data_IF_446742387865
#
_entry.id   IF_446742387865
#
_cell.length_a   1.000
_cell.length_b   1.000
_cell.length_c   1.000
_cell.angle_alpha   90.00
_cell.angle_beta   90.00
_cell.angle_gamma   90.00
#
_symmetry.space_group_name_H-M   'P 1'
#
loop_
_entity.id
_entity.type
_entity.pdbx_description
1 polymer ?
#
# COMPACT_ATOMS: atom_id res chain seq x y z
N UNK A 1 -18.99 -63.01 -38.20
CA UNK A 1 -18.33 -61.83 -39.03
C UNK A 1 -18.98 -60.56 -38.06
N UNK A 2 -18.23 -60.13 -36.98
CA UNK A 2 -18.58 -59.18 -36.59
C UNK A 2 -17.46 -58.79 -34.99
N UNK A 3 -16.73 -58.33 -35.62
CA UNK A 3 -15.57 -57.61 -34.41
C UNK A 3 -14.51 -56.54 -35.43
N UNK A 4 -14.70 -55.52 -35.80
CA UNK A 4 -14.34 -54.92 -36.22
C UNK A 4 -14.48 -53.16 -36.03
N UNK A 5 -16.13 -52.66 -35.33
CA UNK A 5 -16.51 -51.42 -35.57
C UNK A 5 -16.07 -51.19 -34.09
N UNK A 6 -15.93 -51.89 -32.91
CA UNK A 6 -15.98 -51.90 -31.28
C UNK A 6 -14.53 -50.84 -31.21
N UNK A 7 -13.61 -51.21 -31.82
CA UNK A 7 -12.04 -50.96 -32.01
C UNK A 7 -11.75 -49.33 -31.59
N UNK A 8 -12.05 -48.56 -33.08
CA UNK A 8 -12.28 -47.48 -33.53
C UNK A 8 -13.19 -46.63 -32.26
N UNK A 9 -14.31 -47.06 -32.00
CA UNK A 9 -14.92 -46.28 -31.25
C UNK A 9 -14.43 -45.95 -29.50
N UNK A 10 -13.97 -46.33 -28.88
CA UNK A 10 -12.79 -46.84 -27.78
C UNK A 10 -11.69 -45.47 -28.39
N UNK A 11 -10.77 -46.11 -29.09
CA UNK A 11 -10.35 -44.76 -29.29
C UNK A 11 -10.28 -43.43 -29.65
N UNK A 12 -11.77 -43.81 -29.90
CA UNK A 12 -12.11 -41.34 -30.66
C UNK A 12 -12.93 -41.44 -29.19
N UNK A 13 -13.05 -42.56 -27.97
CA UNK A 13 -13.58 -41.77 -27.07
C UNK A 13 -12.59 -41.14 -25.96
N UNK A 14 -11.55 -41.93 -25.96
CA UNK A 14 -10.39 -41.98 -25.33
C UNK A 14 -9.62 -40.63 -25.44
N UNK A 15 -9.73 -40.35 -27.10
CA UNK A 15 -9.31 -39.03 -27.52
C UNK A 15 -9.84 -38.27 -27.09
N UNK A 16 -10.73 -38.16 -27.42
CA UNK A 16 -11.93 -36.53 -26.84
C UNK A 16 -11.93 -36.77 -25.25
N UNK A 17 -11.80 -37.58 -24.19
CA UNK A 17 -11.52 -37.35 -22.93
C UNK A 17 -10.26 -36.74 -22.69
N UNK A 18 -9.13 -37.32 -23.67
CA UNK A 18 -7.87 -36.80 -23.43
C UNK A 18 -8.21 -35.08 -23.51
N UNK A 19 -8.51 -34.79 -25.01
CA UNK A 19 -8.76 -33.56 -25.41
C UNK A 19 -9.32 -32.27 -24.09
N UNK A 20 -10.63 -32.97 -23.63
CA UNK A 20 -11.27 -32.39 -22.53
C UNK A 20 -10.73 -32.22 -21.52
N UNK A 21 -9.85 -32.78 -20.73
CA UNK A 21 -8.61 -33.09 -19.47
C UNK A 21 -7.71 -32.19 -19.95
N UNK A 22 -7.13 -31.51 -20.92
CA UNK A 22 -6.09 -30.57 -21.62
C UNK A 22 -6.88 -29.50 -21.07
N UNK A 23 -7.62 -29.51 -21.73
CA UNK A 23 -8.87 -28.13 -22.30
C UNK A 23 -8.98 -27.30 -20.81
N UNK A 24 -9.50 -28.31 -20.34
CA UNK A 24 -10.24 -27.79 -18.71
C UNK A 24 -8.93 -27.48 -17.60
N UNK A 25 -7.85 -28.36 -18.02
CA UNK A 25 -6.48 -27.71 -17.25
C UNK A 25 -5.50 -26.65 -17.91
N UNK A 26 -5.75 -26.31 -19.18
CA UNK A 26 -5.23 -24.75 -19.73
C UNK A 26 -6.37 -23.89 -19.11
N UNK A 27 -7.49 -24.32 -19.18
CA UNK A 27 -8.53 -23.37 -18.42
C UNK A 27 -8.29 -22.56 -16.99
N UNK A 28 -7.74 -23.83 -16.30
CA UNK A 28 -7.30 -23.75 -15.27
C UNK A 28 -6.18 -22.51 -14.22
N UNK A 29 -5.15 -22.85 -15.60
CA UNK A 29 -4.00 -22.38 -15.57
C UNK A 29 -4.62 -21.11 -16.35
N UNK A 30 -5.25 -20.57 -17.21
CA UNK A 30 -5.10 -19.47 -17.42
C UNK A 30 -6.48 -18.51 -16.55
N UNK A 31 -7.28 -18.71 -15.66
CA UNK A 31 -7.60 -18.26 -14.62
C UNK A 31 -6.82 -17.66 -13.31
N UNK A 32 -5.94 -18.75 -13.11
CA UNK A 32 -4.99 -18.75 -12.09
C UNK A 32 -4.21 -17.64 -12.68
N UNK A 33 -3.69 -17.62 -13.70
CA UNK A 33 -2.65 -15.97 -14.06
C UNK A 33 -3.50 -15.22 -14.05
N UNK A 34 -5.20 -14.94 -14.53
CA UNK A 34 -5.39 -13.69 -14.70
C UNK A 34 -6.17 -13.69 -13.59
N UNK A 35 -6.26 -14.25 -12.08
CA UNK A 35 -6.18 -13.63 -10.78
C UNK A 35 -5.09 -13.13 -10.26
N UNK A 36 -3.73 -13.95 -10.55
CA UNK A 36 -2.66 -13.38 -10.38
C UNK A 36 -2.20 -12.05 -10.65
N UNK A 37 -2.86 -11.39 -11.78
CA UNK A 37 -2.62 -9.86 -12.45
C UNK A 37 -3.77 -8.68 -11.59
N UNK A 38 -4.54 -9.62 -11.16
CA UNK A 38 -5.74 -8.47 -10.40
C UNK A 38 -5.56 -8.62 -9.24
N UNK A 39 -4.59 -9.29 -8.19
CA UNK A 39 -4.12 -8.83 -6.86
C UNK A 39 -4.16 -7.55 -6.97
N UNK A 40 -4.73 -6.68 -5.89
CA UNK A 40 -4.02 -5.45 -5.88
C UNK A 40 -3.51 -5.22 -5.05
N UNK A 41 -2.63 -3.78 -6.09
CA UNK A 41 -1.28 -3.25 -5.43
C UNK A 41 -1.20 -3.42 -4.17
N UNK A 42 -0.06 -4.39 -3.59
CA UNK A 42 0.23 -4.78 -1.97
C UNK A 42 0.20 -3.79 -1.44
N UNK A 43 -0.39 -2.60 -1.06
CA UNK A 43 0.18 -1.51 0.25
C UNK A 43 0.86 -1.93 1.33
N UNK A 44 2.05 -1.80 1.13
CA UNK A 44 3.14 -2.55 1.62
C UNK A 44 3.97 -0.95 2.42
N UNK A 45 3.43 -0.80 3.57
CA UNK A 45 4.26 -0.16 4.68
C UNK A 45 5.94 -0.35 4.94
N UNK A 46 6.37 -1.74 4.66
CA UNK A 46 7.54 -1.86 4.72
C UNK A 46 7.80 -1.67 6.17
N UNK A 47 9.27 -2.13 6.56
CA UNK A 47 9.94 -2.46 7.57
C UNK A 47 9.98 -0.73 8.32
N UNK A 48 10.49 0.19 7.82
CA UNK A 48 10.70 1.74 8.29
C UNK A 48 9.43 2.27 8.60
N UNK A 49 8.33 1.66 8.15
CA UNK A 49 6.49 2.22 8.78
C UNK A 49 6.32 0.90 9.64
N UNK A 50 6.89 -0.01 9.48
CA UNK A 50 6.65 -0.37 11.04
C UNK A 50 7.21 0.07 12.21
N UNK A 51 8.60 0.50 12.33
CA UNK A 51 9.43 0.87 13.63
C UNK A 51 8.64 2.62 13.85
N UNK A 52 8.10 3.36 12.61
CA UNK A 52 7.34 4.66 12.87
C UNK A 52 6.17 3.99 13.48
N UNK A 53 5.11 2.93 13.81
CA UNK A 53 4.33 2.57 14.54
C UNK A 53 4.90 1.64 15.92
N UNK A 54 5.88 0.97 15.74
CA UNK A 54 6.21 1.18 17.55
C UNK A 54 6.73 2.03 18.31
N UNK A 55 7.18 3.26 17.56
CA UNK A 55 7.42 4.48 18.88
C UNK A 55 6.15 5.27 19.42
N UNK A 56 5.12 4.40 18.36
CA UNK A 56 3.62 5.35 19.52
C UNK A 56 3.14 3.78 20.53
N UNK A 57 2.38 4.93 21.12
CA UNK A 57 1.83 4.18 22.62
C UNK A 57 0.58 3.27 22.15
N UNK A 58 0.38 1.83 22.56
CA UNK A 58 -0.60 1.06 22.31
C UNK A 58 -2.20 1.26 22.85
N UNK A 59 -1.76 2.19 23.76
CA UNK A 59 -3.60 2.87 24.72
C UNK A 59 -4.08 3.71 24.12
N UNK A 60 -3.47 4.82 23.33
CA UNK A 60 -3.85 5.65 22.96
C UNK A 60 -4.45 5.57 21.15
N UNK A 61 -5.56 6.57 20.78
CA UNK A 61 -6.47 6.73 19.40
C UNK A 61 -4.98 7.52 18.82
N UNK A 62 -4.57 6.87 17.28
CA UNK A 62 -3.81 7.87 16.33
C UNK A 62 -4.53 7.44 14.89
N UNK A 63 -4.49 8.56 13.92
CA UNK A 63 -4.24 8.17 12.79
C UNK A 63 -2.87 8.76 12.23
N UNK A 64 -2.31 7.49 11.24
CA UNK A 64 -1.36 7.92 10.91
C UNK A 64 -0.85 8.12 9.33
N UNK A 65 -0.40 8.90 8.52
CA UNK A 65 -0.27 8.84 7.05
C UNK A 65 0.82 8.41 6.44
N UNK A 66 1.29 7.50 6.86
CA UNK A 66 2.79 6.99 6.51
C UNK A 66 3.16 6.39 5.20
N UNK A 67 4.68 7.11 4.78
CA UNK A 67 5.00 6.54 3.54
C UNK A 67 4.91 5.23 3.08
N UNK A 68 4.60 4.91 2.21
CA UNK A 68 4.72 3.27 1.15
C UNK A 68 5.89 3.36 1.33
N UNK A 69 6.44 1.83 1.70
CA UNK A 69 7.69 1.53 1.53
C UNK A 69 8.52 1.86 0.41
N UNK A 70 8.17 1.78 -1.03
CA UNK A 70 8.77 2.94 -2.22
C UNK A 70 8.86 4.09 -1.87
N UNK A 71 7.51 5.06 -1.13
CA UNK A 71 8.03 6.06 -1.29
C UNK A 71 9.00 6.42 -0.17
N UNK A 72 9.58 5.65 0.79
CA UNK A 72 10.66 5.46 1.73
C UNK A 72 12.20 5.79 0.95
N UNK A 73 12.27 4.50 0.09
CA UNK A 73 13.06 4.67 -1.27
C UNK A 73 13.40 5.89 -1.83
N UNK A 74 12.05 6.40 -2.23
CA UNK A 74 11.82 7.19 -3.65
C UNK A 74 12.59 8.29 -3.53
N UNK A 75 11.93 9.20 -1.86
CA UNK A 75 11.21 10.20 -1.71
C UNK A 75 12.62 10.34 -0.56
N UNK A 76 13.28 9.48 0.38
CA UNK A 76 13.83 9.77 1.13
C UNK A 76 15.08 9.47 1.48
N UNK A 77 15.30 8.53 0.31
CA UNK A 77 16.57 8.05 -0.35
C UNK A 77 17.46 6.74 1.18
N UNK A 78 16.06 6.26 2.03
CA UNK A 78 16.58 5.49 2.67
C UNK A 78 16.92 3.94 2.27
N UNK A 79 18.10 3.36 2.74
CA UNK A 79 18.24 2.04 2.99
C UNK A 79 18.38 1.63 3.79
N UNK A 80 18.57 0.12 3.46
CA UNK A 80 18.38 -1.14 4.78
C UNK A 80 19.52 -1.00 5.61
N UNK A 81 20.39 -0.33 5.17
CA UNK A 81 21.36 -0.25 6.60
C UNK A 81 20.87 0.98 7.31
N UNK A 82 20.91 0.47 8.68
CA UNK A 82 20.62 1.43 9.53
C UNK A 82 21.97 2.36 9.95
N UNK A 83 21.69 3.70 9.88
CA UNK A 83 22.30 4.65 10.44
C UNK A 83 21.62 5.38 11.59
N UNK A 84 22.61 5.97 12.40
CA UNK A 84 21.84 7.48 12.92
C UNK A 84 21.09 8.47 12.39
N UNK A 85 21.18 8.78 10.94
CA UNK A 85 19.86 9.13 10.48
C UNK A 85 18.90 8.53 10.47
N UNK A 86 18.99 7.24 10.08
CA UNK A 86 17.68 6.58 10.01
C UNK A 86 16.40 6.88 11.00
N UNK A 87 16.60 6.74 12.42
CA UNK A 87 15.70 7.78 13.41
C UNK A 87 15.47 9.09 13.19
N UNK A 88 16.46 9.58 13.25
CA UNK A 88 15.90 10.96 13.26
C UNK A 88 14.82 11.34 12.13
N UNK A 89 15.08 10.84 10.74
CA UNK A 89 14.12 10.75 9.60
C UNK A 89 12.76 9.92 10.24
N UNK A 90 13.00 9.05 10.77
CA UNK A 90 11.74 8.45 11.37
C UNK A 90 10.70 9.13 12.48
N UNK A 91 11.70 9.76 13.28
CA UNK A 91 11.01 11.26 14.62
C UNK A 91 10.33 11.94 13.61
N UNK A 92 11.27 12.09 12.71
CA UNK A 92 10.33 13.40 11.77
C UNK A 92 9.34 13.07 11.05
N UNK A 93 8.98 11.80 10.80
CA UNK A 93 8.01 11.52 9.73
C UNK A 93 7.01 11.32 10.63
N UNK A 94 6.87 10.66 12.39
CA UNK A 94 6.23 10.56 13.02
C UNK A 94 5.85 11.28 13.43
N UNK A 95 6.54 12.56 13.67
CA UNK A 95 6.43 14.03 14.27
C UNK A 95 5.11 14.75 13.48
N UNK A 96 4.74 14.52 11.88
CA UNK A 96 4.69 15.35 10.63
C UNK A 96 3.03 14.55 10.26
N UNK A 97 3.26 13.23 10.21
CA UNK A 97 2.41 12.34 9.79
C UNK A 97 1.28 11.69 11.09
N UNK A 98 1.83 11.83 12.32
CA UNK A 98 0.57 11.50 13.06
C UNK A 98 -0.33 12.22 13.84
N UNK A 99 -1.39 12.16 13.85
CA UNK A 99 -2.60 12.77 14.74
C UNK A 99 -2.97 12.17 15.52
N UNK A 100 -3.00 12.36 16.86
CA UNK A 100 -3.15 12.24 18.12
C UNK A 100 -5.03 11.73 18.65
N UNK A 101 -5.50 11.35 17.51
CA UNK A 101 -7.31 11.07 17.61
C UNK A 101 -7.38 9.72 16.32
N UNK A 102 -8.75 9.02 16.46
CA UNK A 102 -9.10 8.81 15.34
C UNK A 102 -10.02 9.07 14.49
N UNK A 103 -9.12 9.29 13.18
CA UNK A 103 -10.28 9.88 11.82
C UNK A 103 -10.56 8.59 10.98
N UNK A 104 -11.77 8.13 10.76
CA UNK A 104 -11.67 8.01 9.67
C UNK A 104 -12.19 8.16 8.37
N UNK A 105 -12.47 7.83 7.41
CA UNK A 105 -12.38 8.38 5.74
C UNK A 105 -14.34 8.48 6.06
N UNK A 106 -15.09 8.00 6.89
CA UNK A 106 -16.05 8.85 7.31
C UNK A 106 -16.71 10.03 7.59
N UNK A 107 -15.52 10.60 8.79
CA UNK A 107 -15.75 11.61 8.92
C UNK A 107 -14.91 13.25 7.75
N UNK A 108 -14.14 12.38 7.28
CA UNK A 108 -14.09 13.69 5.58
C UNK A 108 -14.75 13.90 4.78
N UNK A 109 -14.70 15.15 4.62
CA UNK A 109 -15.85 15.52 3.07
C UNK A 109 -15.21 15.67 2.22
N UNK A 110 -16.00 15.26 0.66
CA UNK A 110 -15.17 15.84 -0.75
C UNK A 110 -15.20 16.75 -0.92
N UNK A 111 -15.57 17.54 -0.68
CA UNK A 111 -15.54 19.14 -1.15
C UNK A 111 -15.16 20.40 -0.25
N UNK A 112 -14.55 19.44 1.14
CA UNK A 112 -14.30 20.82 2.23
C UNK A 112 -12.74 19.75 3.09
N UNK A 113 -11.53 20.81 2.96
CA UNK A 113 -10.84 20.25 3.38
C UNK A 113 -10.66 20.51 5.33
N UNK A 114 -10.62 19.06 6.31
CA UNK A 114 -10.65 19.48 7.68
C UNK A 114 -9.15 19.29 7.95
N UNK A 115 -8.74 20.19 8.45
CA UNK A 115 -7.10 20.55 9.46
C UNK A 115 -7.51 19.96 10.26
N UNK A 116 -6.28 19.26 10.87
CA UNK A 116 -5.24 18.32 11.98
C UNK A 116 -4.23 19.19 12.25
N UNK A 117 -4.13 18.88 13.39
CA UNK A 117 -2.66 19.06 14.18
C UNK A 117 -1.94 17.39 14.34
N UNK A 118 -1.05 17.70 13.68
CA UNK A 118 0.14 16.59 14.42
C UNK A 118 0.26 16.22 15.14
N UNK A 119 1.59 15.39 15.53
CA UNK A 119 2.06 15.61 17.03
C UNK A 119 2.87 16.39 17.47
N UNK A 120 3.76 16.95 16.30
CA UNK A 120 4.64 18.04 15.89
C UNK A 120 3.99 19.32 16.13
N UNK A 121 2.68 19.50 15.96
CA UNK A 121 1.89 20.75 15.88
C UNK A 121 1.46 21.08 14.31
N UNK A 122 2.65 20.15 13.25
CA UNK A 122 1.94 20.60 12.00
C UNK A 122 0.70 20.49 11.50
N UNK A 123 0.21 20.95 10.66
CA UNK A 123 -1.30 21.08 9.75
C UNK A 123 -0.93 20.39 8.85
N UNK A 124 -2.26 18.98 8.97
CA UNK A 124 -2.63 18.59 8.32
C UNK A 124 -3.77 18.60 7.70
N UNK A 125 -3.84 18.90 6.35
CA UNK A 125 -5.11 19.17 5.39
C UNK A 125 -5.39 18.55 4.69
N UNK A 126 -6.70 17.19 5.17
CA UNK A 126 -6.94 16.27 5.21
C UNK A 126 -8.70 16.24 3.81
N UNK A 127 -8.45 15.64 2.97
CA UNK A 127 -9.93 15.69 2.65
C UNK A 127 -9.87 14.33 1.81
N UNK A 128 -11.27 14.15 1.21
CA UNK A 128 -11.50 12.54 0.75
C UNK A 128 -12.25 12.35 -0.82
N UNK A 129 -11.50 11.86 -1.31
CA UNK A 129 -11.66 11.83 -3.15
C UNK A 129 -12.56 10.68 -3.33
N UNK A 130 -13.51 11.11 -4.50
CA UNK A 130 -14.61 10.59 -4.65
C UNK A 130 -14.56 8.84 -4.69
N UNK A 131 -13.07 7.87 -4.80
CA UNK A 131 -12.98 6.75 -4.79
C UNK A 131 -12.76 6.24 -2.96
N UNK A 132 -12.98 7.51 -2.09
CA UNK A 132 -12.97 7.46 -0.46
C UNK A 132 -11.93 7.15 -0.45
N UNK A 133 -10.52 7.57 -1.21
CA UNK A 133 -9.09 7.52 -0.48
C UNK A 133 -8.81 9.13 0.02
N UNK A 134 -8.06 8.72 1.04
CA UNK A 134 -8.05 10.24 2.47
C UNK A 134 -7.10 10.69 1.09
N UNK A 135 -6.89 12.01 1.07
CA UNK A 135 -5.59 13.07 0.32
C UNK A 135 -4.97 14.17 1.95
N UNK A 136 -4.24 13.85 2.19
CA UNK A 136 -3.32 14.01 3.42
C UNK A 136 -2.06 15.78 2.46
N UNK A 137 -2.37 16.91 2.55
CA UNK A 137 -1.53 17.51 2.34
C UNK A 137 -1.33 17.60 0.69
N UNK A 138 -2.30 17.38 -0.13
CA UNK A 138 -1.93 16.96 -1.69
C UNK A 138 -1.23 15.71 -1.72
N UNK A 139 -0.89 14.72 -0.72
CA UNK A 139 -0.49 13.38 -0.91
C UNK A 139 -1.48 12.20 -0.86
N UNK A 140 -1.77 11.34 -2.08
CA UNK A 140 -2.83 10.68 -1.58
C UNK A 140 -2.33 9.39 -0.80
N UNK A 141 -3.74 8.76 -0.32
CA UNK A 141 -3.45 7.66 -0.08
C UNK A 141 -3.61 6.23 -0.85
N UNK A 142 -2.76 5.31 -0.79
CA UNK A 142 -3.10 4.28 -1.83
C UNK A 142 -4.02 2.71 -1.37
N UNK A 143 -3.22 3.14 0.12
CA UNK A 143 -4.02 1.80 1.24
C UNK A 143 -4.47 2.54 2.47
N UNK A 144 -5.34 1.52 3.21
CA UNK A 144 -5.92 1.66 4.55
C UNK A 144 -5.76 0.68 5.45
N UNK A 145 -5.34 0.89 6.69
CA UNK A 145 -5.19 -0.22 7.52
C UNK A 145 -5.44 -0.01 8.80
N UNK A 146 -6.25 -0.32 9.39
CA UNK A 146 -7.03 -0.55 11.30
C UNK A 146 -6.27 -2.06 11.70
N UNK A 147 -5.78 -0.96 12.81
CA UNK A 147 -5.19 -2.01 13.98
C UNK A 147 -5.43 -1.55 15.33
N UNK A 148 -6.55 -2.11 16.36
CA UNK A 148 -7.10 -1.67 17.52
C UNK A 148 -7.28 -0.22 17.74
N UNK A 149 -6.13 0.54 18.57
CA UNK A 149 -6.15 2.07 18.48
C UNK A 149 -5.98 3.25 17.41
N UNK A 150 -5.22 2.25 16.21
CA UNK A 150 -4.46 2.90 15.02
C UNK A 150 -5.37 2.46 13.61
N UNK A 151 -5.43 3.73 13.38
CA UNK A 151 -5.92 3.86 12.05
C UNK A 151 -4.81 4.24 11.16
N UNK A 152 -4.01 3.39 9.26
CA UNK A 152 -2.58 4.07 8.98
C UNK A 152 -3.63 4.09 7.58
N UNK A 153 -3.22 5.22 6.96
CA UNK A 153 -3.52 5.76 5.64
C UNK A 153 -1.76 5.25 5.01
N UNK A 154 -1.59 4.65 3.92
CA UNK A 154 -0.57 4.21 3.85
C UNK A 154 -0.41 5.20 2.75
N UNK A 155 0.56 6.35 2.33
CA UNK A 155 0.94 7.18 1.22
C UNK A 155 1.52 6.98 0.35
N UNK A 156 1.50 7.37 -1.12
CA UNK A 156 1.99 7.17 -2.02
C UNK A 156 3.13 8.66 -2.10
N UNK A 157 3.66 8.52 -1.07
CA UNK A 157 4.86 10.26 -1.05
C UNK A 157 4.58 10.18 0.39
N UNK A 158 5.73 11.81 0.81
CA UNK A 158 6.22 11.79 2.23
C UNK A 158 5.52 12.96 2.89
N UNK A 159 4.70 13.09 3.78
CA UNK A 159 4.13 14.26 4.06
C UNK A 159 5.81 15.10 4.86
N UNK A 160 6.22 16.02 4.24
CA UNK A 160 7.42 16.62 4.97
C UNK A 160 6.70 18.01 4.90
N UNK A 161 7.31 18.78 6.14
CA UNK A 161 7.77 20.07 6.25
C UNK A 161 8.72 21.12 5.31
N UNK A 162 8.65 22.32 4.91
CA UNK A 162 10.02 23.06 3.87
C UNK A 162 11.35 22.60 4.54
N UNK A 163 11.60 22.34 5.28
CA UNK A 163 13.01 22.21 6.04
C UNK A 163 13.33 20.80 6.30
N UNK A 164 12.39 20.10 6.48
CA UNK A 164 12.47 18.52 6.40
C UNK A 164 12.73 17.96 5.03
N UNK A 165 11.95 18.85 4.08
CA UNK A 165 12.08 19.06 2.57
C UNK A 165 13.84 19.18 2.18
N UNK A 166 14.08 20.12 2.32
CA UNK A 166 15.44 20.69 2.05
C UNK A 166 16.49 19.78 2.65
N UNK A 167 16.45 19.22 3.71
CA UNK A 167 17.45 18.28 4.98
C UNK A 167 17.50 16.80 3.54
N UNK A 168 16.82 16.44 2.91
CA UNK A 168 16.40 15.36 2.34
C UNK A 168 16.45 15.26 0.85
N UNK A 169 16.72 16.43 0.03
CA UNK A 169 16.97 16.86 -1.09
C UNK A 169 18.33 16.45 -1.26
N UNK A 170 18.86 16.08 -2.60
CA UNK A 170 19.84 16.10 -3.17
C UNK A 170 21.03 17.62 -2.96
N UNK A 171 22.45 17.45 -2.95
CA UNK A 171 22.38 18.45 -2.68
C UNK A 171 22.59 18.84 -4.25
N UNK A 172 22.29 19.92 -4.75
CA UNK A 172 22.08 20.49 -6.15
C UNK A 172 23.57 19.85 -6.98
N UNK A 173 23.34 19.10 -8.04
CA UNK A 173 24.69 19.32 -8.78
C UNK A 173 24.69 21.06 -9.41
N UNK A 174 26.45 21.42 -9.05
CA UNK A 174 26.36 22.76 -9.44
C UNK A 174 26.39 22.90 -10.85
N UNK A 175 25.46 23.07 -11.77
CA UNK A 175 25.72 23.71 -13.23
C UNK A 175 26.94 24.69 -13.58
#
# INVERSE_FOLDING_TARGET
MRKRKLLGVKNLIAITCIILSISFLLIQIGIGRLLEITSPPQYIIGEFGERVIQMLPDDLPFTLFLPSEPSFYRDLRMNKTDDDNTYAILTRILGFSAVPRWISPADLDQEKEAVYNSISGFRLYLHKTSEEMVVANGIPSIGMKKKKNLVIHVMDGVIMDPEFEQSVRPPDEEN
#
